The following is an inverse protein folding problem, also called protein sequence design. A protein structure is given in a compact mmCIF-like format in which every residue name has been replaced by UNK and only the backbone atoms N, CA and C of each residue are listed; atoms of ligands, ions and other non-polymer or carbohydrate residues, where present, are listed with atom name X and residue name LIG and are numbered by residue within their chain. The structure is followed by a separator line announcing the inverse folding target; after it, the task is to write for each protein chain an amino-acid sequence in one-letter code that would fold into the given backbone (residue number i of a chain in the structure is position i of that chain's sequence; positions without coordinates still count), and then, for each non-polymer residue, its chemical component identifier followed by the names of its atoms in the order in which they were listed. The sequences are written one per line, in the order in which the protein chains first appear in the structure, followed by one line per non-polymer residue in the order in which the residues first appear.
data_IF_782409697651
#
_entry.id   IF_782409697651
#
_cell.length_a   1.000
_cell.length_b   1.000
_cell.length_c   1.000
_cell.angle_alpha   90.00
_cell.angle_beta   90.00
_cell.angle_gamma   90.00
#
_symmetry.space_group_name_H-M   'P 1'
#
loop_
_entity.id
_entity.type
_entity.pdbx_description
1 polymer ?
#
# COMPACT_ATOMS: atom_id res chain seq x y z
N UNK A 1 4.61 -15.86 17.01
CA UNK A 1 3.27 -15.14 16.39
C UNK A 1 2.16 -16.26 15.35
N UNK A 2 1.58 -16.34 15.82
CA UNK A 2 0.63 -17.30 15.16
C UNK A 2 -0.25 -16.45 13.64
N UNK A 3 -0.29 -16.62 13.21
CA UNK A 3 -0.68 -16.27 11.42
C UNK A 3 -1.52 -17.51 10.65
N UNK A 4 -2.76 -17.27 10.50
CA UNK A 4 -3.35 -17.72 9.32
C UNK A 4 -4.25 -16.88 8.42
N UNK A 5 -4.17 -17.51 7.25
CA UNK A 5 -4.83 -16.79 5.70
C UNK A 5 -5.24 -17.90 4.78
N UNK A 6 -6.41 -17.41 4.52
CA UNK A 6 -6.94 -18.48 3.47
C UNK A 6 -8.45 -17.49 2.60
N UNK A 7 -8.47 -18.01 1.67
CA UNK A 7 -9.62 -17.65 0.50
C UNK A 7 -10.78 -18.37 0.22
N UNK A 8 -12.14 -18.13 0.18
CA UNK A 8 -13.27 -18.61 -0.29
C UNK A 8 -13.44 -18.08 -1.80
N UNK A 9 -13.79 -19.04 -2.51
CA UNK A 9 -14.57 -18.17 -3.93
C UNK A 9 -16.36 -18.38 -3.98
N UNK A 10 -16.84 -18.88 -2.65
CA UNK A 10 -18.52 -19.51 -2.81
C UNK A 10 -19.30 -18.31 -3.41
N UNK A 11 -19.65 -18.09 -3.65
CA UNK A 11 -20.53 -16.90 -4.44
C UNK A 11 -21.89 -16.29 -3.16
N UNK A 12 -22.08 -17.10 -1.83
CA UNK A 12 -22.75 -16.48 -0.71
C UNK A 12 -21.79 -16.20 0.14
N UNK A 13 -21.67 -14.80 0.48
CA UNK A 13 -20.52 -14.19 1.15
C UNK A 13 -20.90 -14.50 2.59
N UNK A 14 -22.08 -15.40 3.66
CA UNK A 14 -21.43 -15.78 4.83
C UNK A 14 -20.66 -17.11 4.85
N UNK A 15 -21.11 -17.66 4.03
CA UNK A 15 -20.38 -19.05 3.18
C UNK A 15 -18.77 -19.03 3.14
N UNK A 16 -18.72 -17.92 2.16
CA UNK A 16 -17.14 -17.49 1.97
C UNK A 16 -16.73 -17.54 2.51
N UNK A 17 -17.01 -16.61 3.72
CA UNK A 17 -16.42 -15.96 4.78
C UNK A 17 -15.81 -16.63 6.24
N UNK A 18 -17.11 -17.67 5.85
CA UNK A 18 -17.02 -19.07 6.92
C UNK A 18 -15.93 -19.74 6.17
N UNK A 19 -15.65 -20.36 5.45
CA UNK A 19 -14.79 -21.50 4.81
C UNK A 19 -13.43 -20.84 4.88
N UNK A 20 -13.15 -19.49 4.49
CA UNK A 20 -11.78 -19.17 4.55
C UNK A 20 -11.40 -18.71 6.19
N UNK A 21 -12.85 -18.37 7.07
CA UNK A 21 -12.34 -18.20 8.16
C UNK A 21 -11.80 -19.13 9.54
N UNK A 22 -12.51 -20.91 8.50
CA UNK A 22 -12.16 -21.95 9.42
C UNK A 22 -11.01 -22.46 8.79
N UNK A 23 -10.65 -22.08 7.54
CA UNK A 23 -8.80 -22.17 7.00
C UNK A 23 -7.80 -21.70 7.97
N UNK A 24 -8.01 -19.97 7.73
CA UNK A 24 -7.53 -19.26 8.80
C UNK A 24 -7.06 -19.25 9.77
N UNK A 25 -8.16 -19.71 10.99
CA UNK A 25 -8.02 -20.20 12.40
C UNK A 25 -7.39 -21.32 12.38
N UNK A 26 -6.71 -22.69 11.64
CA UNK A 26 -6.43 -23.62 11.49
C UNK A 26 -4.87 -23.22 12.82
N UNK A 27 -4.13 -22.65 12.33
CA UNK A 27 -3.05 -22.05 12.70
C UNK A 27 -3.17 -21.41 14.21
N UNK A 28 -4.27 -20.98 14.45
CA UNK A 28 -4.05 -20.22 15.75
C UNK A 28 -4.46 -21.02 16.51
N UNK A 29 -3.46 -21.18 17.85
CA UNK A 29 -3.94 -21.89 19.50
C UNK A 29 -4.63 -20.72 20.21
N UNK A 30 -4.24 -19.80 20.39
CA UNK A 30 -4.39 -18.78 21.15
C UNK A 30 -5.56 -17.58 21.23
N UNK A 31 -6.66 -18.06 20.36
CA UNK A 31 -7.98 -17.35 19.88
C UNK A 31 -7.37 -16.56 18.72
N UNK A 32 -7.74 -14.75 18.31
CA UNK A 32 -7.62 -14.25 17.41
C UNK A 32 -7.16 -12.94 17.80
N UNK A 33 -6.26 -12.12 17.67
CA UNK A 33 -6.35 -10.21 18.52
C UNK A 33 -7.07 -10.10 16.88
N UNK A 34 -6.61 -10.01 15.76
CA UNK A 34 -6.71 -9.23 14.39
C UNK A 34 -6.99 -9.95 13.43
N UNK A 35 -7.96 -9.61 12.73
CA UNK A 35 -8.57 -10.39 11.72
C UNK A 35 -8.53 -9.26 10.42
N UNK A 36 -8.43 -8.98 9.52
CA UNK A 36 -8.32 -8.45 7.96
C UNK A 36 -8.74 -9.23 7.13
N UNK A 37 -9.86 -8.73 6.62
CA UNK A 37 -10.70 -9.32 5.56
C UNK A 37 -10.95 -8.03 4.67
N UNK A 38 -10.81 -9.07 3.47
CA UNK A 38 -11.23 -8.32 1.90
C UNK A 38 -11.55 -8.85 1.26
N UNK A 39 -12.77 -8.31 0.37
CA UNK A 39 -13.84 -8.77 -0.27
C UNK A 39 -13.86 -8.54 -1.50
N UNK A 40 -14.29 -9.33 -2.93
CA UNK A 40 -14.33 -8.72 -4.00
C UNK A 40 -15.94 -7.89 -3.84
N UNK A 41 -16.02 -7.41 -5.34
CA UNK A 41 -16.92 -6.69 -5.44
C UNK A 41 -18.65 -7.13 -5.48
N UNK A 42 -17.85 -8.84 -6.35
CA UNK A 42 -19.50 -9.83 -5.82
C UNK A 42 -20.04 -9.64 -4.59
N UNK A 43 -19.45 -9.58 -2.92
CA UNK A 43 -19.74 -9.57 -2.29
C UNK A 43 -19.91 -8.01 -1.31
N UNK A 44 -20.19 -6.62 -2.19
CA UNK A 44 -19.96 -5.60 -1.70
C UNK A 44 -21.56 -5.55 -0.78
N UNK A 45 -22.48 -6.07 -0.98
CA UNK A 45 -23.65 -6.00 -0.09
C UNK A 45 -23.73 -6.99 1.02
N UNK A 46 -22.43 -7.84 1.24
CA UNK A 46 -22.39 -9.32 2.23
C UNK A 46 -21.43 -8.89 3.37
N UNK A 47 -21.02 -7.55 3.33
CA UNK A 47 -20.39 -7.07 4.54
C UNK A 47 -20.89 -7.84 5.82
N UNK A 48 -22.39 -7.24 6.10
CA UNK A 48 -22.77 -7.74 7.33
C UNK A 48 -22.47 -9.52 7.63
N UNK A 49 -23.07 -10.15 6.55
CA UNK A 49 -22.78 -11.74 7.66
C UNK A 49 -21.26 -12.15 6.94
N UNK A 50 -20.78 -11.32 6.57
CA UNK A 50 -19.08 -11.70 6.50
C UNK A 50 -18.99 -11.87 7.78
N UNK A 51 -18.84 -10.58 8.51
CA UNK A 51 -18.12 -10.01 9.78
C UNK A 51 -19.32 -11.06 10.85
N UNK A 52 -20.43 -11.52 10.42
CA UNK A 52 -20.66 -12.66 11.63
C UNK A 52 -20.75 -13.40 11.35
N UNK A 53 -19.95 -14.38 10.44
CA UNK A 53 -19.15 -15.32 9.92
C UNK A 53 -17.87 -15.52 10.44
N UNK A 54 -16.89 -14.75 10.19
CA UNK A 54 -15.89 -14.26 10.87
C UNK A 54 -15.86 -14.45 12.44
N UNK A 55 -16.30 -13.51 12.66
CA UNK A 55 -16.72 -13.36 14.15
C UNK A 55 -16.90 -14.67 14.93
N UNK A 56 -17.96 -15.32 14.40
CA UNK A 56 -18.44 -16.73 15.04
C UNK A 56 -16.99 -17.40 14.71
N UNK A 57 -16.78 -17.78 14.30
CA UNK A 57 -15.15 -18.58 14.17
C UNK A 57 -13.93 -18.25 14.77
N UNK A 58 -13.79 -16.85 14.74
CA UNK A 58 -12.07 -16.45 14.95
C UNK A 58 -12.08 -15.65 16.36
N UNK A 59 -13.14 -15.06 16.73
CA UNK A 59 -13.27 -14.27 17.54
C UNK A 59 -12.51 -13.20 18.16
N UNK A 60 -12.19 -12.01 17.12
CA UNK A 60 -11.21 -11.42 16.90
C UNK A 60 -11.58 -10.46 18.17
N UNK A 61 -10.37 -9.53 18.60
CA UNK A 61 -10.13 -8.44 19.34
C UNK A 61 -10.42 -7.01 18.92
N UNK A 62 -10.11 -7.38 17.00
CA UNK A 62 -10.32 -6.14 16.43
C UNK A 62 -10.37 -7.00 14.74
N UNK A 63 -11.32 -6.42 14.08
CA UNK A 63 -11.83 -6.91 12.99
C UNK A 63 -12.04 -5.68 12.00
N UNK A 64 -11.08 -5.75 10.94
CA UNK A 64 -11.10 -4.56 9.94
C UNK A 64 -11.46 -5.26 8.36
N UNK A 65 -12.34 -4.56 7.95
CA UNK A 65 -12.41 -5.55 6.58
C UNK A 65 -12.91 -4.32 5.61
N UNK A 66 -12.92 -4.66 3.86
CA UNK A 66 -12.84 -3.92 2.93
C UNK A 66 -13.55 -4.28 1.80
N UNK A 67 -14.31 -3.91 1.03
CA UNK A 67 -14.44 -4.56 -0.64
C UNK A 67 -13.53 -3.64 -1.20
N UNK A 68 -12.65 -4.69 -2.03
CA UNK A 68 -11.50 -4.47 -2.96
C UNK A 68 -12.30 -4.61 -4.41
N UNK A 69 -11.38 -4.09 -5.40
CA UNK A 69 -11.63 -4.60 -7.10
C UNK A 69 -11.55 -6.38 -7.08
N UNK A 70 -10.22 -6.66 -6.40
CA UNK A 70 -10.13 -8.36 -6.05
C UNK A 70 -9.12 -8.67 -4.84
N UNK A 71 -8.93 -9.98 -4.47
CA UNK A 71 -8.71 -10.46 -3.23
C UNK A 71 -6.90 -11.14 -2.97
N UNK A 72 -6.62 -10.88 -2.45
CA UNK A 72 -5.04 -11.87 -2.22
C UNK A 72 -5.20 -12.25 -1.39
N UNK A 73 -4.65 -14.11 -1.55
CA UNK A 73 -4.68 -14.94 -0.31
C UNK A 73 -3.17 -15.60 -0.62
N UNK A 74 -2.97 -17.04 -0.01
CA UNK A 74 -1.80 -18.09 -0.24
C UNK A 74 -1.79 -18.31 -1.69
N UNK A 75 -0.91 -17.65 -2.36
CA UNK A 75 -0.12 -18.22 -3.58
C UNK A 75 -1.20 -17.63 -4.72
N UNK A 76 -2.20 -16.69 -4.49
CA UNK A 76 -3.15 -16.71 -5.22
C UNK A 76 -3.60 -14.99 -5.42
N UNK A 77 -4.07 -14.66 -6.68
CA UNK A 77 -4.65 -13.12 -6.91
C UNK A 77 -5.85 -13.69 -7.51
N UNK A 78 -7.51 -13.29 -6.82
CA UNK A 78 -8.31 -13.38 -7.23
C UNK A 78 -9.11 -11.92 -8.15
N UNK A 79 -8.47 -11.81 -9.18
CA UNK A 79 -9.48 -10.55 -9.93
C UNK A 79 -10.65 -10.79 -10.42
N UNK A 80 -11.59 -12.01 -10.94
CA UNK A 80 -12.27 -11.72 -10.61
C UNK A 80 -13.62 -12.65 -10.21
N UNK A 81 -14.62 -12.38 -9.93
CA UNK A 81 -15.77 -12.97 -9.02
C UNK A 81 -15.86 -13.38 -8.14
N UNK A 82 -16.98 -14.06 -7.21
CA UNK A 82 -16.85 -13.77 -5.96
C UNK A 82 -15.75 -14.26 -5.13
N UNK A 83 -15.33 -13.55 -4.12
CA UNK A 83 -13.92 -14.21 -3.44
C UNK A 83 -14.25 -13.50 -1.91
N UNK A 84 -13.83 -13.94 -0.94
CA UNK A 84 -13.32 -13.33 0.36
C UNK A 84 -11.79 -14.05 0.58
N UNK A 85 -10.86 -13.17 1.18
CA UNK A 85 -9.64 -13.05 1.76
C UNK A 85 -9.66 -12.35 3.20
N UNK A 86 -9.31 -13.85 4.32
CA UNK A 86 -9.30 -13.48 5.55
C UNK A 86 -7.66 -13.93 5.99
N UNK A 87 -7.24 -13.10 7.05
CA UNK A 87 -6.52 -12.75 7.44
C UNK A 87 -6.35 -12.82 8.97
N UNK A 88 -6.01 -13.84 9.64
CA UNK A 88 -6.05 -13.32 11.27
C UNK A 88 -4.46 -13.96 12.07
N UNK A 89 -4.11 -13.18 12.92
CA UNK A 89 -3.20 -13.35 13.70
C UNK A 89 -3.38 -13.36 15.26
N UNK A 90 -2.68 -13.86 15.98
CA UNK A 90 -2.50 -13.89 17.62
C UNK A 90 -0.94 -13.71 18.12
N UNK A 91 -1.00 -13.08 18.94
CA UNK A 91 0.46 -12.90 19.59
C UNK A 91 0.33 -12.59 21.19
N UNK A 92 1.23 -12.72 21.62
CA UNK A 92 1.03 -12.52 22.80
C UNK A 92 2.72 -10.89 23.16
N UNK A 93 1.99 -10.12 24.35
CA UNK A 93 2.34 -9.05 24.60
C UNK A 93 1.36 -7.93 23.06
N UNK A 94 1.99 -6.44 23.31
CA UNK A 94 1.35 -5.43 22.96
C UNK A 94 -0.09 -5.15 22.69
N UNK A 95 -0.79 -4.21 21.71
CA UNK A 95 -1.65 -4.20 21.92
C UNK A 95 -2.47 -3.52 20.45
N UNK A 96 -3.76 -3.72 19.93
CA UNK A 96 -4.69 -3.69 18.26
C UNK A 96 -5.32 -2.59 19.04
N UNK A 97 -5.42 -1.34 18.69
CA UNK A 97 -5.95 -0.11 18.72
C UNK A 97 -7.51 -0.05 17.33
N UNK A 98 -7.92 -0.70 16.72
CA UNK A 98 -9.44 -0.45 15.67
C UNK A 98 -9.59 1.14 16.07
N UNK A 99 -9.81 2.11 15.25
CA UNK A 99 -10.22 2.94 14.73
C UNK A 99 -11.06 3.36 13.86
N UNK A 100 -11.74 4.34 13.54
CA UNK A 100 -12.54 4.92 12.59
C UNK A 100 -11.97 6.51 12.16
N UNK A 101 -11.09 6.77 10.85
CA UNK A 101 -11.06 7.79 10.57
C UNK A 101 -12.12 8.77 9.59
N UNK A 102 -12.36 10.23 9.62
CA UNK A 102 -13.18 10.90 8.74
C UNK A 102 -12.24 12.35 8.43
N UNK A 103 -12.70 12.96 7.73
CA UNK A 103 -12.48 14.34 7.41
C UNK A 103 -13.47 15.09 7.64
N UNK A 104 -13.61 15.90 8.59
CA UNK A 104 -14.52 17.18 8.86
C UNK A 104 -14.19 17.97 8.55
N UNK A 105 -14.87 19.86 8.42
CA UNK A 105 -14.31 20.79 8.51
C UNK A 105 -14.84 21.31 9.88
N UNK A 106 -13.64 22.19 10.45
CA UNK A 106 -13.81 22.83 11.66
C UNK A 106 -14.59 24.61 11.18
N UNK A 107 -14.88 25.12 12.38
CA UNK A 107 -15.33 26.40 12.23
C UNK A 107 -14.78 27.01 11.25
N UNK A 108 -13.29 27.15 11.67
CA UNK A 108 -12.42 28.10 10.56
C UNK A 108 -12.59 27.79 9.01
N UNK A 109 -13.32 26.57 8.58
CA UNK A 109 -12.75 26.16 7.42
C UNK A 109 -11.96 25.81 6.97
N UNK A 110 -10.91 25.18 8.18
CA UNK A 110 -9.70 24.20 7.71
C UNK A 110 -10.71 22.92 7.94
N UNK A 111 -9.97 21.85 7.47
CA UNK A 111 -10.13 20.63 6.91
C UNK A 111 -9.54 20.03 8.04
N UNK A 112 -10.07 18.96 8.82
CA UNK A 112 -9.79 18.34 10.42
C UNK A 112 -9.70 17.01 10.48
N UNK A 113 -8.71 16.32 10.42
CA UNK A 113 -8.87 14.75 10.67
C UNK A 113 -9.53 14.50 11.77
N UNK A 114 -10.39 13.63 11.86
CA UNK A 114 -11.16 13.22 12.86
C UNK A 114 -10.65 11.69 12.92
N UNK A 115 -10.69 11.36 14.41
CA UNK A 115 -10.97 9.78 15.06
C UNK A 115 -9.43 9.59 14.85
N UNK A 116 -8.27 9.86 14.52
CA UNK A 116 -6.80 9.20 14.23
C UNK A 116 -6.41 9.01 15.35
N UNK A 117 -5.93 7.91 15.71
CA UNK A 117 -4.87 7.90 16.78
C UNK A 117 -3.87 8.26 17.38
N UNK A 118 -4.34 8.50 18.53
CA UNK A 118 -2.74 8.83 19.34
C UNK A 118 -1.79 8.07 19.27
N UNK A 119 -0.53 7.94 18.66
CA UNK A 119 0.38 6.95 18.04
C UNK A 119 1.53 6.81 18.86
N UNK A 120 2.89 6.09 18.75
CA UNK A 120 4.68 6.59 19.14
C UNK A 120 4.94 6.00 18.25
N UNK A 121 6.39 6.53 18.18
CA UNK A 121 7.16 6.26 16.85
C UNK A 121 7.14 4.81 16.77
N UNK A 122 7.35 4.30 17.50
CA UNK A 122 7.35 2.75 16.86
C UNK A 122 6.15 2.02 16.82
N UNK A 123 5.09 2.79 16.88
CA UNK A 123 3.16 2.49 16.21
C UNK A 123 3.69 2.43 14.77
N UNK A 124 2.97 1.10 14.36
CA UNK A 124 2.67 0.54 12.73
C UNK A 124 0.73 1.01 12.85
N UNK A 125 0.38 1.34 11.46
CA UNK A 125 -0.56 1.71 11.69
C UNK A 125 -1.18 1.23 10.20
N UNK A 126 -1.97 0.24 10.19
CA UNK A 126 -2.98 -0.21 9.08
C UNK A 126 -3.64 0.36 8.42
N UNK A 127 -4.26 1.11 7.46
CA UNK A 127 -5.47 1.79 6.81
C UNK A 127 -6.33 1.29 5.84
N UNK A 128 -7.44 1.23 5.50
CA UNK A 128 -8.26 0.91 4.92
C UNK A 128 -9.05 1.80 4.31
N UNK A 129 -9.22 2.87 3.69
CA UNK A 129 -9.60 4.29 3.02
C UNK A 129 -10.53 4.07 1.68
N UNK A 130 -11.48 4.71 1.84
CA UNK A 130 -12.08 5.13 0.46
C UNK A 130 -11.64 6.20 -0.17
N UNK A 131 -11.23 6.14 -1.56
CA UNK A 131 -10.74 6.65 -1.99
C UNK A 131 -11.61 8.07 -2.75
N UNK A 132 -12.95 8.18 -2.53
CA UNK A 132 -14.00 9.71 -2.93
C UNK A 132 -14.30 10.41 -1.67
N UNK A 133 -14.35 10.13 -0.48
CA UNK A 133 -14.28 10.65 0.62
C UNK A 133 -12.93 10.86 1.46
N UNK A 134 -12.05 10.32 1.64
CA UNK A 134 -11.22 9.87 2.49
C UNK A 134 -9.85 10.79 1.97
N UNK A 135 -9.65 12.17 1.72
CA UNK A 135 -8.37 12.10 1.40
C UNK A 135 -7.25 11.72 1.72
N UNK A 136 -6.89 11.08 1.71
CA UNK A 136 -5.61 10.03 1.97
C UNK A 136 -4.12 10.56 1.91
N UNK A 137 -3.92 11.29 0.59
CA UNK A 137 -2.71 12.26 0.36
C UNK A 137 -2.46 13.01 1.51
N UNK A 138 -3.49 13.72 1.99
CA UNK A 138 -3.23 15.27 2.41
C UNK A 138 -3.11 14.96 3.95
N UNK A 139 -4.11 13.19 4.50
CA UNK A 139 -4.01 12.98 5.83
C UNK A 139 -2.58 12.37 5.95
N UNK A 140 -1.91 11.81 5.14
CA UNK A 140 -0.70 10.78 4.77
C UNK A 140 0.23 12.22 5.32
N UNK A 141 0.30 13.12 4.23
CA UNK A 141 0.86 14.36 4.29
C UNK A 141 1.02 15.07 5.28
N UNK A 142 -0.16 15.53 6.12
CA UNK A 142 -0.40 15.88 7.47
C UNK A 142 0.73 15.31 8.70
N UNK A 143 0.46 13.74 8.69
CA UNK A 143 0.78 13.68 9.80
C UNK A 143 2.66 13.18 9.46
N UNK A 144 2.78 12.82 8.27
CA UNK A 144 4.04 12.79 8.21
C UNK A 144 5.32 14.33 8.84
N UNK A 145 4.49 15.49 8.69
CA UNK A 145 4.89 16.54 9.70
C UNK A 145 4.82 16.45 10.89
N UNK A 146 3.59 15.73 11.02
CA UNK A 146 2.99 16.38 12.97
C UNK A 146 3.97 14.85 13.38
N UNK A 147 3.86 13.71 12.84
CA UNK A 147 4.64 12.73 13.28
C UNK A 147 5.43 12.04 13.23
N UNK A 148 6.88 12.22 12.78
CA UNK A 148 7.88 11.42 11.52
C UNK A 148 8.29 10.61 12.53
N UNK A 149 8.51 9.72 11.33
CA UNK A 149 8.95 8.08 11.80
C UNK A 149 7.65 7.57 12.10
N UNK A 150 6.45 8.04 12.15
CA UNK A 150 5.23 6.63 12.03
C UNK A 150 4.94 6.50 11.10
N UNK A 151 4.97 4.81 10.90
CA UNK A 151 4.61 3.85 9.58
C UNK A 151 3.10 3.59 9.87
N UNK A 152 2.19 3.91 8.47
CA UNK A 152 1.27 3.99 7.62
C UNK A 152 1.21 2.62 6.73
N UNK A 153 0.59 2.09 7.04
CA UNK A 153 0.36 1.16 5.34
C UNK A 153 -1.25 0.28 5.17
N UNK A 154 -1.56 0.51 3.90
CA UNK A 154 -2.42 -0.13 3.94
C UNK A 154 -3.19 -0.07 2.74
N UNK A 155 -4.18 0.72 2.57
CA UNK A 155 -4.67 0.73 0.76
C UNK A 155 -6.29 1.21 0.46
N UNK A 156 -6.45 1.74 -0.70
CA UNK A 156 -7.22 2.45 -0.90
C UNK A 156 -8.41 1.61 -1.33
N UNK A 157 -9.30 1.36 -1.01
CA UNK A 157 -10.56 0.11 -1.22
C UNK A 157 -11.70 0.63 -1.54
N UNK A 158 -11.51 -0.03 -3.37
CA UNK A 158 -12.69 0.34 -3.52
C UNK A 158 -13.89 -0.34 -4.77
N UNK A 159 -15.40 -0.80 -4.82
CA UNK A 159 -15.75 -1.97 -5.48
C UNK A 159 -15.26 -1.65 -7.13
N UNK A 160 -14.97 -0.41 -7.52
CA UNK A 160 -15.07 0.04 -8.65
C UNK A 160 -15.48 1.51 -8.82
N UNK A 161 -16.76 1.71 -8.96
CA UNK A 161 -17.00 3.16 -9.97
C UNK A 161 -17.66 3.86 -8.18
N UNK A 162 -18.22 2.72 -7.44
CA UNK A 162 -19.08 3.40 -6.09
C UNK A 162 -18.53 3.34 -5.32
N UNK A 163 -18.98 3.96 -3.58
CA UNK A 163 -18.12 4.13 -3.03
C UNK A 163 -17.60 3.55 -2.11
N UNK A 164 -16.56 3.68 -1.40
CA UNK A 164 -16.17 2.18 -0.91
C UNK A 164 -16.59 2.09 0.01
N UNK A 165 -16.78 0.69 0.65
CA UNK A 165 -17.25 -0.23 1.78
C UNK A 165 -16.14 -0.88 2.44
N UNK A 166 -16.58 -0.11 4.38
CA UNK A 166 -15.53 -0.47 4.90
C UNK A 166 -16.43 -1.32 6.39
N UNK A 167 -15.25 -2.05 7.08
CA UNK A 167 -16.06 -2.64 8.47
C UNK A 167 -15.13 -2.66 9.43
N UNK A 168 -15.75 -2.08 10.91
CA UNK A 168 -15.14 -2.06 12.14
C UNK A 168 -15.57 -3.00 12.69
N UNK A 169 -15.10 -3.90 13.77
CA UNK A 169 -15.57 -4.44 14.65
C UNK A 169 -15.18 -4.99 15.54
N UNK A 170 -15.31 -4.84 16.81
CA UNK A 170 -14.91 -5.50 18.11
C UNK A 170 -15.47 -6.42 18.17
N UNK A 171 -15.22 -7.22 19.88
CA UNK A 171 -16.11 -7.89 20.58
C UNK A 171 -17.56 -7.80 20.32
N UNK A 172 -18.07 -6.44 20.46
CA UNK A 172 -19.67 -6.25 21.41
C UNK A 172 -20.19 -5.38 19.96
N UNK A 173 -19.11 -4.96 18.93
CA UNK A 173 -19.76 -3.46 18.13
C UNK A 173 -19.48 -4.30 16.32
N UNK A 174 -20.24 -4.22 15.50
CA UNK A 174 -19.97 -4.36 13.97
C UNK A 174 -20.17 -2.67 13.76
N UNK A 175 -19.72 -2.14 13.07
CA UNK A 175 -20.09 -0.83 12.24
C UNK A 175 -19.63 -0.78 10.99
N UNK A 176 -20.52 -0.60 9.64
CA UNK A 176 -20.14 -0.60 8.49
C UNK A 176 -20.35 1.12 8.66
N UNK A 177 -18.94 1.29 7.18
CA UNK A 177 -18.95 2.86 6.72
C UNK A 177 -18.83 2.70 5.33
N UNK A 178 -19.60 3.55 4.70
CA UNK A 178 -19.85 4.03 3.26
C UNK A 178 -18.75 5.66 3.19
N UNK A 179 -18.07 5.91 3.97
CA UNK A 179 -17.35 7.19 4.00
C UNK A 179 -16.10 7.16 5.07
N UNK A 180 -15.19 7.47 4.63
CA UNK A 180 -13.35 7.79 5.67
C UNK A 180 -12.71 6.70 5.45
N UNK A 181 -11.97 6.59 6.33
CA UNK A 181 -11.22 5.28 6.69
C UNK A 181 -11.40 4.59 8.14
N UNK A 182 -11.41 3.16 8.20
CA UNK A 182 -10.87 2.22 9.16
C UNK A 182 -9.60 1.41 9.48
N UNK A 183 -8.73 1.25 10.73
CA UNK A 183 -7.83 0.98 10.72
C UNK A 183 -7.71 -0.03 12.13
N UNK A 184 -6.22 0.08 12.21
CA UNK A 184 -6.02 -0.41 13.32
C UNK A 184 -4.34 -0.24 13.88
N UNK A 185 -4.03 0.08 14.56
CA UNK A 185 -2.69 0.53 15.10
C UNK A 185 -2.41 -0.62 16.09
N UNK A 186 -0.75 -0.68 15.33
CA UNK A 186 -0.53 -1.82 16.30
C UNK A 186 0.36 -1.39 17.19
N UNK A 187 0.75 -1.69 18.76
CA UNK A 187 1.87 -1.27 19.97
C UNK A 187 2.38 -1.84 20.16
N UNK A 188 3.77 -1.83 20.00
CA UNK A 188 4.81 -3.38 20.78
C UNK A 188 4.63 -4.53 20.20
N UNK A 189 4.17 -4.48 18.77
CA UNK A 189 3.87 -5.82 18.17
C UNK A 189 5.05 -5.44 16.86
N UNK A 190 6.01 -6.86 16.18
CA UNK A 190 7.08 -6.75 15.85
C UNK A 190 6.36 -6.64 14.06
N UNK A 191 6.13 -5.33 13.68
CA UNK A 191 5.97 -5.32 12.20
C UNK A 191 6.51 -4.47 11.25
N UNK A 192 7.45 -4.77 10.50
CA UNK A 192 7.82 -4.33 9.68
C UNK A 192 6.79 -3.85 8.11
N UNK A 193 7.49 -2.82 7.71
CA UNK A 193 6.45 -2.32 6.22
C UNK A 193 7.42 -2.43 5.57
N UNK A 194 7.17 -2.88 4.13
CA UNK A 194 8.20 -2.57 2.88
C UNK A 194 7.15 -2.32 2.27
N UNK A 195 7.64 -1.55 0.82
CA UNK A 195 7.35 -1.23 -0.48
C UNK A 195 8.17 -1.55 -1.44
N UNK A 196 7.75 -1.76 -2.56
CA UNK A 196 8.07 -2.12 -4.11
C UNK A 196 7.08 -1.08 -4.91
N UNK A 197 7.64 -0.40 -5.61
CA UNK A 197 7.22 0.65 -6.27
C UNK A 197 7.42 0.41 -7.66
N UNK A 198 8.15 -0.25 -7.92
CA UNK A 198 7.90 -1.29 -9.23
C UNK A 198 8.68 -0.28 -10.49
N UNK A 199 9.46 0.54 -10.30
CA UNK A 199 10.49 1.25 -11.27
C UNK A 199 11.64 1.13 -11.04
N UNK A 200 12.76 1.20 -12.01
CA UNK A 200 13.79 1.53 -11.88
C UNK A 200 14.69 2.77 -12.64
N UNK A 201 15.83 2.82 -12.24
CA UNK A 201 15.93 4.20 -12.54
C UNK A 201 16.94 4.06 -13.98
N UNK A 202 16.76 5.14 -14.94
CA UNK A 202 17.16 5.16 -16.08
C UNK A 202 18.11 6.89 -16.06
N UNK A 203 19.51 6.49 -16.48
CA UNK A 203 20.51 7.91 -16.50
C UNK A 203 20.62 8.08 -15.37
N UNK A 204 21.52 9.40 -15.09
CA UNK A 204 21.71 9.89 -14.08
C UNK A 204 21.04 10.68 -13.27
N UNK A 205 21.03 10.80 -11.99
CA UNK A 205 20.60 11.56 -11.02
C UNK A 205 20.76 13.07 -11.42
N UNK A 206 19.59 14.13 -11.11
CA UNK A 206 20.12 15.31 -10.83
C UNK A 206 19.44 16.57 -10.00
N UNK A 207 20.24 17.45 -9.39
CA UNK A 207 19.90 18.13 -8.66
C UNK A 207 19.02 19.29 -9.01
N UNK A 208 17.78 19.16 -8.58
CA UNK A 208 16.84 20.44 -8.95
C UNK A 208 17.17 21.90 -8.79
N UNK A 209 17.36 22.61 -9.34
CA UNK A 209 18.09 23.97 -9.47
C UNK A 209 16.75 25.02 -9.98
N UNK A 210 15.63 24.97 -10.14
CA UNK A 210 14.51 25.45 -9.99
C UNK A 210 13.18 24.98 -10.68
N UNK A 211 12.27 25.13 -9.50
CA UNK A 211 11.08 24.13 -9.67
C UNK A 211 9.92 25.61 -8.78
N UNK A 212 8.66 25.51 -8.90
CA UNK A 212 7.84 25.74 -8.81
C UNK A 212 6.33 25.22 -8.44
N UNK A 213 5.78 24.62 -7.31
CA UNK A 213 5.30 23.52 -6.43
C UNK A 213 5.27 22.35 -7.61
N UNK A 214 4.76 21.46 -8.21
CA UNK A 214 5.05 20.55 -9.35
C UNK A 214 5.50 20.65 -10.54
N UNK A 215 6.04 21.89 -10.69
CA UNK A 215 6.84 21.99 -11.65
C UNK A 215 8.15 22.20 -12.18
N UNK A 216 8.88 21.48 -12.64
CA UNK A 216 10.57 21.36 -12.68
C UNK A 216 10.68 21.99 -14.03
N UNK A 217 11.58 23.39 -13.72
CA UNK A 217 12.69 23.91 -14.96
C UNK A 217 13.46 23.66 -15.16
N UNK A 218 14.52 24.08 -14.23
CA UNK A 218 15.64 23.43 -14.36
C UNK A 218 16.08 22.08 -13.43
N UNK A 219 17.28 21.32 -13.93
CA UNK A 219 17.96 20.39 -13.17
C UNK A 219 19.34 20.19 -14.24
N UNK A 220 20.37 20.58 -12.93
CA UNK A 220 21.48 20.48 -12.86
C UNK A 220 22.04 21.78 -13.81
N UNK A 221 21.52 22.84 -13.48
CA UNK A 221 21.52 24.58 -14.06
C UNK A 221 21.52 24.28 -15.87
N UNK A 222 20.49 23.88 -15.93
CA UNK A 222 20.33 23.39 -17.50
C UNK A 222 18.42 22.97 -17.57
N UNK A 223 17.60 23.80 -18.45
CA UNK A 223 16.36 23.76 -18.56
C UNK A 223 16.19 21.70 -18.90
N UNK A 224 15.13 21.31 -17.31
CA UNK A 224 14.02 20.35 -17.74
C UNK A 224 14.09 19.30 -18.62
N UNK A 225 13.46 19.88 -19.67
CA UNK A 225 13.35 19.03 -20.94
C UNK A 225 14.70 18.63 -21.95
N UNK A 226 15.94 19.76 -21.48
CA UNK A 226 17.17 20.02 -21.97
C UNK A 226 17.64 18.33 -21.70
N UNK A 227 18.00 17.79 -20.18
CA UNK A 227 18.26 17.08 -19.27
C UNK A 227 17.77 15.48 -20.17
N UNK A 228 16.20 15.61 -20.60
CA UNK A 228 15.09 14.56 -20.35
C UNK A 228 15.76 14.27 -21.82
N UNK A 229 15.26 15.46 -22.72
CA UNK A 229 16.49 14.73 -24.35
C UNK A 229 17.44 14.11 -24.36
N UNK A 230 18.39 14.63 -23.28
CA UNK A 230 19.93 13.79 -22.96
C UNK A 230 19.60 12.68 -22.60
N UNK A 231 19.27 12.44 -21.08
CA UNK A 231 18.95 10.83 -20.76
C UNK A 231 17.85 10.06 -21.83
N UNK A 232 17.12 10.67 -23.08
CA UNK A 232 16.17 9.62 -24.20
C UNK A 232 17.33 9.45 -25.01
N UNK A 233 18.29 10.70 -25.36
CA UNK A 233 19.40 10.16 -26.35
C UNK A 233 20.26 8.69 -26.21
N UNK A 234 20.99 9.10 -24.71
CA UNK A 234 21.60 8.03 -23.92
C UNK A 234 21.55 6.25 -23.51
N UNK A 235 20.46 6.54 -23.31
CA UNK A 235 19.23 5.08 -22.79
C UNK A 235 19.24 4.04 -23.90
N UNK A 236 19.50 2.73 -23.80
CA UNK A 236 18.38 1.82 -24.43
C UNK A 236 17.81 1.76 -25.38
N UNK A 237 17.64 1.22 -26.72
CA UNK A 237 16.24 1.10 -26.95
C UNK A 237 15.15 1.00 -26.48
N UNK A 238 15.44 -0.39 -25.71
CA UNK A 238 14.08 -0.61 -24.48
C UNK A 238 13.61 0.35 -23.93
N UNK A 239 14.40 1.17 -23.05
CA UNK A 239 14.18 2.16 -21.96
C UNK A 239 13.40 3.39 -23.14
N UNK A 240 14.05 3.44 -24.16
CA UNK A 240 13.17 4.86 -25.19
C UNK A 240 11.46 4.12 -24.86
N UNK A 241 11.70 2.88 -25.65
CA UNK A 241 9.87 2.35 -25.62
C UNK A 241 9.78 2.47 -24.45
N UNK A 242 10.06 2.01 -23.16
CA UNK A 242 9.23 2.84 -22.05
C UNK A 242 8.65 3.69 -21.51
N UNK A 243 9.95 4.62 -21.61
CA UNK A 243 9.57 6.72 -21.22
C UNK A 243 8.83 6.73 -22.13
N UNK A 244 8.48 6.68 -23.23
CA UNK A 244 7.24 6.58 -24.44
C UNK A 244 6.06 6.12 -23.47
N UNK A 245 5.82 5.42 -23.18
CA UNK A 245 4.66 5.05 -22.32
C UNK A 245 4.44 5.21 -21.09
N UNK A 246 5.60 5.91 -20.20
CA UNK A 246 5.12 6.40 -19.07
C UNK A 246 6.06 6.50 -18.37
N UNK A 247 6.94 7.81 -18.35
CA UNK A 247 7.60 8.35 -18.00
C UNK A 247 7.48 8.72 -16.08
N UNK A 248 8.39 8.05 -15.73
CA UNK A 248 8.58 8.68 -14.33
C UNK A 248 9.70 8.93 -13.48
N UNK A 249 9.27 9.79 -12.73
CA UNK A 249 11.09 10.26 -11.13
C UNK A 249 10.70 10.24 -10.29
N UNK A 250 12.01 9.16 -9.62
CA UNK A 250 12.41 9.33 -8.65
C UNK A 250 12.57 10.74 -8.01
N UNK A 251 12.14 10.88 -6.45
CA UNK A 251 12.37 11.75 -5.81
C UNK A 251 13.31 11.39 -4.54
N UNK A 252 14.50 11.88 -4.54
CA UNK A 252 15.11 11.49 -3.24
C UNK A 252 14.29 11.59 -1.78
N UNK A 253 13.75 10.59 -1.16
CA UNK A 253 13.09 10.56 0.17
C UNK A 253 14.07 11.36 1.31
N UNK A 254 15.29 11.34 1.50
CA UNK A 254 16.25 11.35 2.46
C UNK A 254 17.81 11.75 1.47
N UNK A 255 18.02 13.15 1.50
CA UNK A 255 19.07 13.67 1.37
C UNK A 255 20.70 13.25 1.90
N UNK A 256 20.20 12.95 3.23
CA UNK A 256 20.95 12.72 4.01
C UNK A 256 22.15 11.78 3.60
N UNK A 257 22.28 10.44 2.75
CA UNK A 257 22.45 9.57 2.69
C UNK A 257 23.76 9.41 1.72
N UNK A 258 24.26 8.80 2.21
CA UNK A 258 25.96 8.43 1.21
C UNK A 258 25.80 8.06 0.44
N UNK A 259 24.72 6.85 -0.30
CA UNK A 259 24.53 5.87 -1.44
C UNK A 259 23.42 6.05 -1.57
N UNK A 260 22.66 6.71 -2.71
CA UNK A 260 21.67 6.27 -3.35
C UNK A 260 21.10 5.04 -4.26
N UNK A 261 20.31 4.24 -3.37
CA UNK A 261 19.56 3.34 -3.76
C UNK A 261 18.15 3.39 -4.29
N UNK A 262 17.58 1.52 -4.91
CA UNK A 262 16.48 1.26 -5.16
C UNK A 262 15.90 1.41 -3.74
N UNK A 263 14.49 2.11 -3.76
CA UNK A 263 14.05 2.32 -1.95
C UNK A 263 14.15 3.72 -1.43
N UNK A 264 15.48 4.95 -2.05
CA UNK A 264 15.49 5.80 -1.32
C UNK A 264 14.64 6.89 -2.30
N UNK A 265 14.06 6.81 -3.67
CA UNK A 265 13.17 7.26 -4.16
C UNK A 265 11.98 6.94 -3.91
N UNK A 266 10.97 8.50 -3.83
CA UNK A 266 9.73 8.32 -4.11
C UNK A 266 9.29 8.71 -5.36
N UNK A 267 8.41 7.51 -6.26
CA UNK A 267 8.51 7.73 -7.39
C UNK A 267 6.87 8.06 -7.84
N UNK A 268 7.45 8.86 -8.86
CA UNK A 268 5.92 9.63 -9.56
C UNK A 268 5.84 10.00 -10.59
N UNK A 269 4.94 9.45 -11.30
CA UNK A 269 4.71 9.86 -12.88
C UNK A 269 4.95 11.59 -13.03
N UNK A 270 5.78 11.66 -14.61
CA UNK A 270 5.35 12.62 -15.38
C UNK A 270 4.45 12.94 -15.64
N UNK A 271 3.47 13.93 -15.72
CA UNK A 271 2.33 14.53 -15.99
C UNK A 271 1.89 15.30 -17.03
N UNK A 272 3.58 15.93 -17.63
CA UNK A 272 3.37 16.55 -18.67
C UNK A 272 4.70 17.08 -18.86
N UNK A 273 5.50 17.56 -20.34
CA UNK A 273 6.42 17.91 -20.71
C UNK A 273 5.80 19.06 -21.67
N UNK A 274 6.87 20.33 -21.15
CA UNK A 274 6.14 21.42 -22.15
C UNK A 274 7.67 21.63 -23.01
N UNK A 275 7.72 21.26 -24.37
CA UNK A 275 8.61 21.81 -25.30
C UNK A 275 9.17 23.12 -25.12
N UNK A 276 7.87 24.05 -25.41
CA UNK A 276 8.66 25.77 -25.78
C UNK A 276 9.07 26.40 -24.66
N UNK A 277 8.56 25.96 -23.13
CA UNK A 277 8.83 26.53 -21.81
C UNK A 277 9.96 25.69 -21.18
N UNK A 278 10.27 24.51 -22.01
CA UNK A 278 11.85 23.50 -21.01
C UNK A 278 11.48 23.01 -20.06
N UNK A 279 9.98 22.63 -19.48
CA UNK A 279 9.56 22.33 -18.68
C UNK A 279 8.64 20.97 -18.34
N UNK A 280 9.20 20.07 -17.12
CA UNK A 280 7.89 18.95 -16.91
C UNK A 280 7.91 19.32 -15.14
N UNK A 281 6.51 18.35 -15.65
CA UNK A 281 5.54 18.50 -14.75
C UNK A 281 5.38 17.17 -13.69
N UNK A 282 5.55 17.03 -12.63
CA UNK A 282 5.68 15.60 -11.55
C UNK A 282 3.73 15.78 -11.09
N UNK A 283 3.67 14.24 -10.76
CA UNK A 283 3.02 13.90 -9.57
C UNK A 283 2.77 14.25 -8.56
N UNK A 284 3.84 15.46 -7.93
CA UNK A 284 4.26 15.70 -6.42
C UNK A 284 4.77 16.67 -6.20
N UNK A 285 4.62 17.35 -5.67
CA UNK A 285 5.46 18.90 -5.35
C UNK A 285 7.31 18.14 -5.38
N UNK A 286 8.02 19.07 -5.61
CA UNK A 286 9.13 19.43 -5.92
C UNK A 286 10.03 20.69 -5.67
N UNK A 287 10.84 20.14 -4.12
CA UNK A 287 11.71 21.24 -3.44
C UNK A 287 13.23 21.25 -4.75
N UNK A 288 13.31 22.61 -4.45
CA UNK A 288 14.69 23.50 -4.80
C UNK A 288 15.60 22.53 -4.23
N UNK A 289 17.19 22.16 -4.47
CA UNK A 289 18.00 21.59 -4.11
C UNK A 289 17.99 19.90 -3.69
N UNK A 290 16.66 19.45 -4.10
CA UNK A 290 16.38 17.66 -4.74
C UNK A 290 17.15 17.04 -5.77
N UNK A 291 17.25 16.28 -5.17
CA UNK A 291 18.02 15.20 -5.92
C UNK A 291 16.56 14.38 -6.84
N UNK A 292 16.84 14.72 -8.02
CA UNK A 292 15.58 13.59 -8.77
C UNK A 292 16.17 12.82 -9.73
N UNK A 293 15.50 11.37 -10.43
CA UNK A 293 16.00 10.77 -11.56
C UNK A 293 14.98 10.48 -12.45
N UNK A 294 15.41 9.80 -13.38
CA UNK A 294 14.31 9.41 -14.33
C UNK A 294 14.49 7.87 -14.25
N UNK A 295 13.05 7.69 -14.05
CA UNK A 295 12.73 6.43 -13.74
C UNK A 295 11.72 5.48 -14.89
N UNK A 296 11.41 3.89 -15.16
CA UNK A 296 10.78 3.55 -16.09
C UNK A 296 10.47 2.20 -15.41
N UNK A 297 9.20 1.72 -15.97
CA UNK A 297 8.39 1.12 -15.51
C UNK A 297 7.88 -0.25 -16.79
N UNK A 298 8.21 -1.42 -15.70
CA UNK A 298 7.66 -2.71 -16.34
C UNK A 298 7.88 -4.04 -15.88
N UNK A 299 7.13 -4.74 -16.15
CA UNK A 299 7.11 -6.05 -15.49
C UNK A 299 8.42 -7.04 -14.61
N UNK A 300 9.30 -6.75 -15.31
CA UNK A 300 10.52 -7.07 -14.89
C UNK A 300 11.11 -6.24 -13.86
N UNK A 301 11.22 -5.06 -13.88
CA UNK A 301 11.73 -3.84 -12.72
C UNK A 301 10.21 -3.98 -11.72
N UNK A 302 9.49 -4.13 -12.22
CA UNK A 302 7.93 -4.32 -10.69
C UNK A 302 8.65 -5.93 -10.06
N UNK A 303 8.92 -6.92 -10.96
CA UNK A 303 9.33 -7.67 -10.18
C UNK A 303 10.63 -7.63 -9.19
N UNK A 304 11.63 -7.59 -10.03
CA UNK A 304 12.73 -7.33 -9.29
C UNK A 304 12.88 -6.28 -7.94
N UNK A 305 12.15 -5.16 -8.01
CA UNK A 305 12.11 -4.40 -6.69
C UNK A 305 10.89 -5.59 -5.70
N UNK A 306 9.85 -5.71 -5.84
CA UNK A 306 9.22 -6.26 -5.15
C UNK A 306 10.08 -7.85 -4.58
N UNK A 307 10.44 -8.67 -5.03
CA UNK A 307 11.84 -9.46 -4.81
C UNK A 307 12.50 -8.70 -3.97
N UNK A 308 13.37 -7.62 -4.19
CA UNK A 308 14.30 -6.86 -3.48
C UNK A 308 13.46 -6.48 -1.87
N UNK A 309 12.25 -6.31 -1.93
CA UNK A 309 11.36 -5.76 -0.51
C UNK A 309 11.22 -6.46 0.21
N UNK A 310 10.98 -7.90 -0.63
CA UNK A 310 10.44 -8.94 0.62
C UNK A 310 11.88 -9.51 1.17
N UNK A 311 12.81 -10.08 0.38
CA UNK A 311 13.84 -10.27 0.82
C UNK A 311 14.75 -9.77 1.71
N UNK A 312 14.19 -8.13 1.72
CA UNK A 312 14.98 -7.66 2.72
C UNK A 312 14.05 -7.59 4.44
N UNK A 313 13.16 -7.74 3.96
CA UNK A 313 12.28 -8.21 5.06
C UNK A 313 12.37 -9.56 5.65
N UNK A 314 12.96 -10.80 4.65
CA UNK A 314 13.06 -11.97 5.46
C UNK A 314 13.98 -12.25 6.49
N UNK A 315 15.83 -11.00 5.59
CA UNK A 315 16.28 -10.53 6.45
C UNK A 315 16.42 -9.99 7.88
N UNK A 316 15.34 -9.45 8.79
CA UNK A 316 14.67 -9.02 9.63
C UNK A 316 14.45 -10.39 10.63
N UNK A 317 14.10 -11.36 10.33
CA UNK A 317 14.01 -12.09 11.32
C UNK A 317 13.06 -13.51 10.31
N UNK A 318 12.25 -14.59 11.33
CA UNK A 318 11.39 -15.51 10.74
C UNK A 318 9.93 -14.70 10.67
N UNK A 319 9.50 -15.13 9.73
CA UNK A 319 7.94 -14.11 9.32
C UNK A 319 7.28 -14.47 9.72
N UNK A 320 5.92 -14.64 10.17
CA UNK A 320 4.95 -15.27 10.90
C UNK A 320 3.58 -15.14 9.66
N UNK A 321 3.49 -14.25 9.20
CA UNK A 321 2.63 -13.52 8.13
C UNK A 321 2.97 -12.40 7.25
N UNK A 322 1.72 -12.12 6.52
CA UNK A 322 2.10 -10.74 6.11
C UNK A 322 0.49 -10.56 5.31
N UNK A 323 0.20 -9.49 5.22
CA UNK A 323 -0.66 -8.37 4.42
C UNK A 323 -0.21 -7.69 3.00
N UNK A 324 -0.19 -8.07 1.99
CA UNK A 324 -0.50 -7.01 0.81
C UNK A 324 -1.31 -6.11 0.23
N UNK A 325 -0.65 -4.83 -0.29
CA UNK A 325 -1.74 -4.26 -0.70
C UNK A 325 -1.47 -3.93 -1.91
N UNK A 326 -1.51 -3.94 -3.36
CA UNK A 326 -1.09 -4.25 -4.09
C UNK A 326 -2.20 -3.50 -5.71
N UNK A 327 -1.59 -2.77 -6.33
CA UNK A 327 -2.26 -1.87 -7.04
C UNK A 327 -3.18 -2.89 -8.41
N UNK A 328 -4.30 -2.20 -8.19
CA UNK A 328 -5.43 -2.68 -9.50
C UNK A 328 -4.46 -2.04 -10.67
N UNK A 329 -3.35 -1.45 -10.92
CA UNK A 329 -2.44 -1.46 -12.18
C UNK A 329 -1.25 -2.68 -12.31
N UNK A 330 -0.83 -3.52 -11.10
CA UNK A 330 -0.26 -4.92 -11.21
C UNK A 330 -1.12 -6.14 -11.66
N UNK A 331 -1.21 -7.34 -11.42
CA UNK A 331 -1.45 -8.15 -11.83
C UNK A 331 -1.91 -8.85 -13.19
N UNK A 332 -2.37 -9.99 -13.42
CA UNK A 332 -2.56 -10.77 -14.63
C UNK A 332 -2.40 -9.89 -15.61
N UNK A 333 -2.74 -8.77 -16.29
CA UNK A 333 -2.55 -7.76 -17.23
C UNK A 333 -1.11 -6.81 -17.16
N UNK A 334 -0.82 -7.33 -16.49
CA UNK A 334 0.93 -6.41 -16.45
C UNK A 334 1.42 -7.49 -16.17
N UNK A 335 1.64 -7.77 -15.36
CA UNK A 335 2.38 -9.44 -15.66
C UNK A 335 2.74 -10.66 -16.46
N UNK A 336 1.75 -10.33 -17.52
CA UNK A 336 1.19 -11.43 -18.46
C UNK A 336 1.10 -12.59 -17.70
N UNK A 337 0.81 -12.71 -16.46
CA UNK A 337 0.85 -14.49 -15.96
C UNK A 337 -0.34 -14.12 -13.97
N UNK A 338 -1.32 -14.86 -14.07
CA UNK A 338 -2.06 -14.75 -12.91
C UNK A 338 -1.18 -14.39 -11.53
N UNK A 339 -1.97 -14.44 -10.16
CA UNK A 339 -0.93 -14.45 -8.80
C UNK A 339 0.65 -14.25 -8.62
N UNK A 340 0.92 -13.09 -9.66
CA UNK A 340 2.92 -12.87 -10.06
C UNK A 340 3.13 -12.17 -8.75
N UNK A 341 2.42 -11.36 -7.84
CA UNK A 341 2.73 -10.81 -6.33
C UNK A 341 2.81 -11.45 -5.12
N UNK A 342 1.64 -12.36 -5.20
CA UNK A 342 1.42 -13.57 -4.35
C UNK A 342 1.97 -14.59 -4.48
N UNK A 343 2.79 -14.77 -5.30
CA UNK A 343 3.81 -16.01 -5.22
C UNK A 343 5.30 -15.74 -5.20
N UNK A 344 5.06 -14.23 -5.36
CA UNK A 344 6.68 -13.88 -5.02
C UNK A 344 6.58 -13.63 -3.45
N UNK A 345 5.68 -13.33 -3.03
CA UNK A 345 5.82 -13.23 -1.29
C UNK A 345 5.44 -14.59 -0.99
N UNK A 346 4.83 -15.89 -1.14
CA UNK A 346 4.76 -17.09 -0.81
C UNK A 346 6.02 -17.40 -1.01
N UNK A 347 7.14 -17.62 -2.16
CA UNK A 347 7.90 -18.11 -2.02
C UNK A 347 9.15 -17.14 -1.53
N UNK A 348 9.30 -16.10 -1.43
CA UNK A 348 10.41 -15.63 -0.77
C UNK A 348 9.98 -14.95 0.71
N UNK A 349 9.19 -15.25 0.91
CA UNK A 349 8.58 -14.63 2.75
C UNK A 349 7.86 -15.75 3.52
N UNK A 350 6.17 -16.01 2.81
CA UNK A 350 5.66 -16.70 3.71
C UNK A 350 4.25 -16.90 3.28
N UNK A 351 4.03 -18.10 3.10
CA UNK A 351 2.31 -18.50 2.10
C UNK A 351 0.99 -17.92 3.29
N UNK A 352 1.41 -17.52 4.22
CA UNK A 352 0.34 -16.86 5.51
C UNK A 352 0.41 -15.03 4.91
N UNK A 353 -0.40 -15.19 3.60
CA UNK A 353 -0.61 -13.81 3.06
C UNK A 353 -2.13 -13.54 2.70
N UNK A 354 -2.75 -12.22 3.43
CA UNK A 354 -3.52 -11.71 2.77
C UNK A 354 -3.53 -10.53 2.57
N UNK A 355 -4.48 -10.39 1.60
CA UNK A 355 -4.71 -9.10 0.94
C UNK A 355 -5.47 -8.19 -0.32
N UNK A 356 -5.36 -7.70 -1.16
CA UNK A 356 -6.30 -6.99 -2.00
C UNK A 356 -5.52 -6.01 -3.28
N UNK A 357 -6.37 -5.75 -4.06
CA UNK A 357 -5.99 -5.15 -4.94
C UNK A 357 -6.56 -3.74 -4.58
N UNK A 358 -5.77 -2.83 -4.47
CA UNK A 358 -5.85 -1.60 -4.36
C UNK A 358 -6.10 0.00 -5.30
N UNK A 359 -6.89 1.16 -5.22
CA UNK A 359 -6.80 2.13 -6.10
C UNK A 359 -5.58 2.87 -5.72
N UNK A 360 -5.02 2.67 -4.52
CA UNK A 360 -3.61 3.52 -4.40
C UNK A 360 -3.37 2.70 -3.17
N UNK A 361 -2.11 2.60 -2.68
CA UNK A 361 -1.00 2.05 -1.94
C UNK A 361 -0.48 3.08 -1.21
N UNK A 362 -0.47 2.58 0.36
CA UNK A 362 -0.13 3.52 1.77
C UNK A 362 1.27 2.82 2.05
N UNK A 363 2.24 3.45 2.14
CA UNK A 363 3.59 2.76 3.04
C UNK A 363 4.66 3.75 2.76
N UNK A 364 5.72 3.24 3.81
CA UNK A 364 7.14 4.49 4.15
C UNK A 364 7.95 4.41 2.82
N UNK A 365 8.61 5.49 2.55
CA UNK A 365 9.87 5.61 1.76
C UNK A 365 10.58 6.71 2.61
N UNK A 366 11.61 6.22 2.98
CA UNK A 366 12.19 6.50 4.36
C UNK A 366 11.76 7.17 5.73
N UNK A 367 11.86 7.93 6.29
CA UNK A 367 11.45 8.57 7.48
C UNK A 367 9.87 8.83 7.49
N UNK A 368 9.06 8.87 6.36
CA UNK A 368 7.69 9.42 5.84
C UNK A 368 6.75 8.33 5.56
N UNK A 369 5.54 7.97 5.55
CA UNK A 369 4.65 7.44 5.06
C UNK A 369 4.24 8.40 3.73
N UNK A 370 3.85 7.70 2.44
CA UNK A 370 3.04 8.44 1.39
C UNK A 370 2.08 7.45 0.57
N UNK A 371 1.56 8.20 -0.11
CA UNK A 371 -0.02 7.67 -0.77
C UNK A 371 1.14 7.14 -2.32
N UNK A 372 0.96 6.22 -2.54
CA UNK A 372 1.55 5.88 -3.99
C UNK A 372 0.46 5.17 -4.85
N UNK A 373 1.18 5.24 -6.06
CA UNK A 373 0.36 4.38 -7.28
C UNK A 373 1.56 3.41 -8.06
N UNK A 374 0.77 2.18 -8.47
CA UNK A 374 1.46 1.05 -9.44
C UNK A 374 2.50 0.59 -8.42
N UNK A 375 2.05 1.06 -7.03
CA UNK A 375 3.10 0.03 -6.07
C UNK A 375 2.67 -1.32 -5.66
N UNK A 376 3.26 -2.08 -4.82
CA UNK A 376 2.55 -3.14 -3.72
C UNK A 376 3.59 -2.57 -2.34
N UNK A 377 2.52 -2.74 -1.02
CA UNK A 377 3.09 -2.52 0.15
C UNK A 377 2.73 -3.27 1.00
N UNK A 378 3.23 -3.47 1.92
CA UNK A 378 3.37 -4.90 2.79
C UNK A 378 3.28 -4.51 4.12
N UNK A 379 2.42 -4.96 5.36
CA UNK A 379 2.74 -5.52 6.84
C UNK A 379 3.40 -6.40 6.77
N UNK A 380 4.39 -6.58 7.00
CA UNK A 380 5.48 -8.19 7.80
C UNK A 380 5.42 -8.55 9.44
N UNK A 381 4.59 -9.49 9.40
CA UNK A 381 4.44 -9.78 10.66
C UNK A 381 5.68 -10.77 11.26
N UNK A 382 6.49 -10.32 12.07
CA UNK A 382 7.76 -11.78 12.83
C UNK A 382 6.76 -12.15 13.53
N UNK A 383 8.18 -13.05 14.02
CA UNK A 383 7.66 -13.84 15.09
C UNK A 383 8.32 -13.48 16.55
N UNK A 384 8.38 -12.90 17.05
CA UNK A 384 8.20 -12.70 18.46
C UNK A 384 10.17 -13.03 18.86
N UNK A 385 11.03 -12.91 19.12
CA UNK A 385 12.60 -13.15 19.23
C UNK A 385 12.66 -13.85 20.46
#
# INVERSE_FOLDING_TARGET
MQVGAATSRTAEAGLAAAEAADAAAQPLTDGCRLAVVFTSPAHVDGLPPIAAAVRARLHPEALIAGVAQGVVGPGTEIEDGPAVSVWAAAWEGGEVRPFRSAVGRVDTGAVAVLGWPDTDEDDVTIVLADPHSYPAADVIAHLGRTRPGHRIVGGLLTPGHAPGRLLLAGPDSVEIHLDGAVGVTLSGVPVEVVVSQGCRPVGAPFVVTRAEGNVVFELGGAPAMERLRQIFAEVASEDRVLMQHGLHVGLVADEYRDRLETGDFLIRGVIGADEDTGTIAVGDHVAVGQTIQFQVRDAASAHEDLLAAVSRADRTGPTAGALLFTCNGRGRRFFGEPDHDARTVADALTDHLGGAFCAGEIGPVGPRSFLHGFTASLAVFHDER
#
